data_IF_058499466024
#
_entry.id   IF_058499466024
#
_cell.length_a   1.000
_cell.length_b   1.000
_cell.length_c   1.000
_cell.angle_alpha   90.00
_cell.angle_beta   90.00
_cell.angle_gamma   90.00
#
_symmetry.space_group_name_H-M   'P 1'
#
loop_
_entity.id
_entity.type
_entity.pdbx_description
1 polymer ?
#
# COMPACT_ATOMS: atom_id res chain seq x y z
N UNK A 1 -14.57 -6.34 -4.25
CA UNK A 1 -13.38 -5.12 -4.43
C UNK A 1 -12.41 -5.02 -3.80
N UNK A 2 -11.32 -5.21 -4.21
CA UNK A 2 -9.98 -5.49 -3.96
C UNK A 2 -9.38 -4.06 -3.33
N UNK A 3 -8.71 -3.81 -2.38
CA UNK A 3 -7.80 -2.74 -2.48
C UNK A 3 -6.47 -3.07 -1.82
N UNK A 4 -5.82 -2.73 -2.65
CA UNK A 4 -3.88 -3.00 -2.51
C UNK A 4 -3.17 -1.89 -2.37
N UNK A 5 -2.16 -1.72 -1.57
CA UNK A 5 -1.11 -0.50 -1.95
C UNK A 5 -0.41 -0.64 -2.68
N UNK A 6 -0.53 0.49 -3.36
CA UNK A 6 0.63 1.21 -4.39
C UNK A 6 1.77 0.06 -3.92
N UNK A 7 2.14 -0.67 -5.42
CA UNK A 7 3.66 -1.50 -5.17
C UNK A 7 4.67 -0.99 -4.83
N UNK A 8 4.50 0.16 -6.11
CA UNK A 8 6.09 1.27 -5.52
C UNK A 8 6.12 1.71 -3.96
N UNK A 9 4.94 2.17 -3.68
CA UNK A 9 5.20 2.47 -2.10
C UNK A 9 5.55 1.17 -0.71
N UNK A 10 4.83 0.42 -1.41
CA UNK A 10 5.57 -1.11 -0.58
C UNK A 10 7.11 -1.14 -1.26
N UNK A 11 7.50 -1.43 -2.04
CA UNK A 11 8.73 -1.74 -2.40
C UNK A 11 10.38 -1.16 -2.16
N UNK A 12 9.61 0.21 -1.67
CA UNK A 12 10.61 1.31 -1.11
C UNK A 12 10.25 1.38 0.76
N UNK A 13 9.19 0.47 0.94
CA UNK A 13 8.64 1.14 2.82
C UNK A 13 10.14 0.02 3.33
N UNK A 14 10.00 0.96 4.73
CA UNK A 14 10.45 -0.01 5.57
C UNK A 14 10.07 -1.43 5.52
N UNK A 15 9.02 -1.19 5.83
CA UNK A 15 8.41 -2.64 5.92
C UNK A 15 8.02 -3.72 4.72
N UNK A 16 8.76 -3.55 3.81
CA UNK A 16 8.78 -4.41 2.55
C UNK A 16 8.43 -5.54 2.16
N UNK A 17 8.82 -6.22 3.27
CA UNK A 17 8.94 -7.72 3.62
C UNK A 17 7.64 -8.57 4.64
N UNK A 18 7.10 -7.73 5.56
CA UNK A 18 6.25 -7.34 6.40
C UNK A 18 4.99 -8.13 5.59
N UNK A 19 3.73 -8.88 6.24
CA UNK A 19 2.47 -8.97 5.90
C UNK A 19 1.99 -8.37 6.96
N UNK A 20 1.61 -7.28 5.84
CA UNK A 20 0.29 -5.98 5.78
C UNK A 20 -0.91 -6.56 5.73
N UNK A 21 -1.29 -7.40 5.75
CA UNK A 21 -2.68 -8.12 5.41
C UNK A 21 -3.89 -7.11 6.68
N UNK A 22 -3.59 -7.14 7.88
CA UNK A 22 -4.12 -6.88 8.49
C UNK A 22 -4.31 -5.45 8.63
N UNK A 23 -4.09 -4.67 7.65
CA UNK A 23 -4.34 -3.04 7.43
C UNK A 23 -5.87 -3.10 7.05
N UNK A 24 -6.32 -1.77 7.28
CA UNK A 24 -7.52 -1.86 6.54
C UNK A 24 -7.40 -0.78 5.55
N UNK A 25 -6.83 -1.17 4.27
CA UNK A 25 -6.74 -0.60 2.89
C UNK A 25 -8.14 -0.64 2.06
N UNK A 26 -9.05 -0.86 2.57
CA UNK A 26 -10.41 -0.43 2.44
C UNK A 26 -10.89 1.17 2.64
N UNK A 27 -10.26 1.82 4.03
CA UNK A 27 -10.49 2.75 4.47
C UNK A 27 -9.12 4.09 3.80
N UNK A 28 -8.25 3.19 3.02
CA UNK A 28 -7.08 4.20 2.74
C UNK A 28 -7.86 4.97 1.35
N UNK A 29 -6.88 6.09 1.34
CA UNK A 29 -7.06 7.16 0.11
C UNK A 29 -6.97 6.25 -1.32
N UNK A 30 -7.79 6.26 -2.07
CA UNK A 30 -7.63 5.60 -3.27
C UNK A 30 -6.91 6.30 -4.02
N UNK A 31 -5.95 5.77 -5.11
CA UNK A 31 -5.04 6.35 -6.43
C UNK A 31 -5.12 6.33 -7.65
N UNK A 32 -5.77 5.20 -7.35
CA UNK A 32 -6.21 4.81 -9.13
C UNK A 32 -6.84 3.30 -8.84
N UNK A 33 -7.85 2.45 -9.76
CA UNK A 33 -8.68 1.44 -9.91
C UNK A 33 -7.88 0.97 -11.21
N UNK A 34 -8.06 -0.37 -11.06
CA UNK A 34 -7.03 -1.36 -12.31
C UNK A 34 -8.21 -2.26 -11.91
N UNK A 35 -9.17 -2.15 -12.86
CA UNK A 35 -10.34 -3.18 -12.85
C UNK A 35 -11.05 -3.18 -11.79
N UNK A 36 -11.21 -4.50 -10.64
CA UNK A 36 -12.22 -4.91 -10.06
C UNK A 36 -10.66 -4.48 -8.50
N UNK A 37 -9.88 -3.91 -8.55
CA UNK A 37 -8.48 -3.28 -7.49
C UNK A 37 -8.46 -2.39 -7.59
N UNK A 38 -9.03 -1.70 -6.08
CA UNK A 38 -8.93 -0.23 -6.16
C UNK A 38 -6.95 -0.20 -5.57
N UNK A 39 -6.01 0.45 -6.47
CA UNK A 39 -5.08 0.99 -5.52
C UNK A 39 -5.16 1.62 -4.57
N UNK A 40 -4.85 1.73 -3.69
CA UNK A 40 -4.89 2.68 -2.53
C UNK A 40 -3.22 3.35 -1.93
N UNK A 41 -3.27 4.91 -1.11
CA UNK A 41 -2.22 5.03 -0.79
C UNK A 41 -2.20 4.34 0.92
N UNK A 42 -1.24 3.46 1.39
CA UNK A 42 -0.90 3.36 2.61
C UNK A 42 -0.49 3.89 3.56
N UNK A 43 -1.10 4.16 4.62
CA UNK A 43 -1.36 5.40 5.52
C UNK A 43 -0.05 4.72 6.37
N UNK A 44 0.38 3.62 6.60
CA UNK A 44 1.61 3.14 7.54
C UNK A 44 2.40 2.98 6.47
N UNK A 45 2.83 3.74 5.04
CA UNK A 45 4.13 3.69 4.70
C UNK A 45 5.12 4.80 5.37
N UNK A 46 6.29 3.69 5.82
CA UNK A 46 7.14 4.73 6.03
C UNK A 46 8.52 4.55 5.10
N UNK A 47 9.00 5.57 4.51
CA UNK A 47 9.94 5.12 3.49
C UNK A 47 10.93 4.81 3.91
N UNK A 48 12.07 3.64 3.52
CA UNK A 48 13.41 2.96 4.14
C UNK A 48 14.20 4.73 4.02
N UNK A 49 15.05 4.69 4.84
CA UNK A 49 15.82 6.13 4.37
C UNK A 49 16.97 5.20 3.26
N UNK A 50 17.41 6.30 2.35
CA UNK A 50 18.25 5.77 1.46
C UNK A 50 19.61 5.92 2.49
N UNK A 51 20.19 5.11 2.71
CA UNK A 51 21.68 5.04 3.06
C UNK A 51 22.84 5.33 1.37
#
# INVERSE_FOLDING_TARGET
MNHQPKGGMCATCTHAHRNCSHLPFSTMPPLSNDGQTVIVRCTDFQRRAQQ
#
